data_IF_479408179327
#
_entry.id   IF_479408179327
#
_cell.length_a   1.000
_cell.length_b   1.000
_cell.length_c   1.000
_cell.angle_alpha   90.00
_cell.angle_beta   90.00
_cell.angle_gamma   90.00
#
_symmetry.space_group_name_H-M   'P 1'
#
loop_
_entity.id
_entity.type
_entity.pdbx_description
1 polymer ?
#
# COMPACT_ATOMS: atom_id res chain seq x y z
N UNK A 1 -20.46 13.97 -8.12
CA UNK A 1 -19.04 13.56 -7.91
C UNK A 1 -17.87 13.14 -9.06
N UNK A 2 -17.53 13.83 -9.88
CA UNK A 2 -17.01 12.88 -11.48
C UNK A 2 -15.73 12.11 -10.69
N UNK A 3 -15.92 10.80 -10.61
CA UNK A 3 -14.93 10.24 -10.42
C UNK A 3 -14.89 9.29 -11.56
N UNK A 4 -13.17 9.56 -12.54
CA UNK A 4 -12.58 9.55 -13.42
C UNK A 4 -12.57 7.74 -13.75
N UNK A 5 -13.14 8.12 -15.06
CA UNK A 5 -12.96 6.66 -15.52
C UNK A 5 -11.65 6.27 -15.94
N UNK A 6 -10.43 6.20 -15.30
CA UNK A 6 -8.80 5.44 -15.26
C UNK A 6 -8.79 4.70 -14.38
N UNK A 7 -8.71 3.89 -14.13
CA UNK A 7 -8.45 2.83 -12.88
C UNK A 7 -7.15 2.71 -13.20
N UNK A 8 -6.48 3.64 -12.92
CA UNK A 8 -4.73 3.15 -12.64
C UNK A 8 -5.08 2.49 -11.05
N UNK A 9 -4.43 1.72 -11.24
CA UNK A 9 -3.90 0.59 -9.70
C UNK A 9 -3.31 1.16 -9.26
N UNK A 10 -3.29 1.34 -8.30
CA UNK A 10 -2.52 2.74 -7.49
C UNK A 10 -2.09 1.55 -5.78
N UNK A 11 -0.90 2.57 -5.26
CA UNK A 11 -1.15 2.27 -4.23
C UNK A 11 -1.69 3.54 -2.86
N UNK A 12 -2.60 3.07 -2.44
CA UNK A 12 -3.18 4.16 -1.12
C UNK A 12 -2.71 3.34 -0.07
N UNK A 13 -2.13 4.66 1.18
CA UNK A 13 -2.07 4.29 2.59
C UNK A 13 -3.18 4.57 3.67
N UNK A 14 -3.58 4.12 4.80
CA UNK A 14 -3.71 4.74 5.43
C UNK A 14 -3.00 4.43 6.85
N UNK A 15 -3.00 5.57 7.70
CA UNK A 15 -2.03 5.93 9.06
C UNK A 15 -2.86 5.47 10.28
N UNK A 16 -2.73 4.37 11.12
CA UNK A 16 -2.72 4.30 12.74
C UNK A 16 -1.96 4.15 13.62
N UNK A 17 -2.17 4.51 14.65
CA UNK A 17 -1.24 4.87 15.50
C UNK A 17 -1.26 2.98 16.04
N UNK A 18 -0.02 2.93 16.47
CA UNK A 18 0.31 1.55 16.55
C UNK A 18 0.35 1.53 18.43
N UNK A 19 -0.60 1.28 18.53
CA UNK A 19 -1.45 1.33 20.61
C UNK A 19 -0.70 0.23 21.20
N UNK A 20 -0.23 -0.88 20.58
CA UNK A 20 0.35 -1.59 20.80
C UNK A 20 2.21 -1.55 21.66
N UNK A 21 2.36 -0.83 21.31
CA UNK A 21 3.70 -0.12 21.84
C UNK A 21 3.43 0.92 23.22
N UNK A 22 3.39 0.27 23.95
CA UNK A 22 3.31 1.15 25.53
C UNK A 22 4.18 2.48 25.82
N UNK A 23 5.41 2.21 25.21
CA UNK A 23 6.23 3.49 25.69
C UNK A 23 6.37 4.86 24.42
N UNK A 24 6.19 4.27 23.07
CA UNK A 24 6.43 5.08 21.71
C UNK A 24 5.19 5.12 20.90
N UNK A 25 4.14 4.78 21.13
CA UNK A 25 3.19 4.17 20.72
C UNK A 25 2.50 5.97 19.76
N UNK A 26 3.23 6.70 20.51
CA UNK A 26 3.11 7.91 19.62
C UNK A 26 3.86 8.31 18.45
N UNK A 27 4.62 7.53 18.22
CA UNK A 27 6.25 7.51 17.48
C UNK A 27 6.08 6.57 16.40
N UNK A 28 5.14 5.45 16.58
CA UNK A 28 4.85 4.51 15.55
C UNK A 28 3.42 4.26 14.96
N UNK A 29 3.63 4.24 13.67
CA UNK A 29 2.52 4.29 12.69
C UNK A 29 2.49 3.08 12.14
N UNK A 30 1.01 2.26 11.73
CA UNK A 30 0.99 1.16 11.14
C UNK A 30 0.46 2.05 9.81
N UNK A 31 1.40 1.60 8.32
CA UNK A 31 1.06 2.03 6.91
C UNK A 31 0.31 1.25 6.12
N UNK A 32 -0.59 0.90 5.81
CA UNK A 32 -1.55 0.01 5.40
C UNK A 32 -1.85 0.71 3.95
N UNK A 33 -0.97 0.09 3.16
CA UNK A 33 -1.02 0.00 1.36
C UNK A 33 -1.88 -0.66 0.77
N UNK A 34 -2.64 -0.49 -0.06
CA UNK A 34 -3.80 -0.69 -0.80
C UNK A 34 -3.94 -0.95 -2.22
N UNK A 35 -3.55 -2.34 -2.79
CA UNK A 35 -4.14 -2.14 -4.22
C UNK A 35 -5.72 -2.16 -4.82
N UNK A 36 -5.69 -0.65 -5.46
CA UNK A 36 -7.18 -0.05 -5.25
C UNK A 36 -7.87 -1.15 -5.88
N UNK A 37 -8.03 -1.46 -6.78
CA UNK A 37 -8.42 -2.49 -7.49
C UNK A 37 -9.10 -4.04 -6.51
N UNK A 38 -10.32 -3.86 -6.53
CA UNK A 38 -11.06 -5.08 -5.80
C UNK A 38 -10.86 -6.52 -6.30
N UNK A 39 -10.91 -7.78 -5.97
CA UNK A 39 -11.40 -9.04 -6.61
C UNK A 39 -9.98 -9.10 -7.72
N UNK A 40 -8.95 -8.94 -7.33
CA UNK A 40 -7.91 -9.36 -8.38
C UNK A 40 -7.26 -10.29 -8.22
N UNK A 41 -6.96 -11.49 -8.88
CA UNK A 41 -6.37 -12.70 -8.64
C UNK A 41 -4.61 -12.46 -8.35
N UNK A 42 -3.84 -12.36 -6.82
CA UNK A 42 -2.31 -11.99 -6.83
C UNK A 42 -1.37 -13.13 -7.22
N UNK A 43 -0.77 -13.38 -8.19
CA UNK A 43 0.46 -14.37 -8.16
C UNK A 43 0.41 -15.24 -6.46
N UNK A 44 1.31 -16.15 -6.46
CA UNK A 44 1.35 -16.78 -5.50
C UNK A 44 2.89 -16.35 -5.10
N UNK A 45 3.83 -15.85 -5.56
CA UNK A 45 5.19 -14.56 -5.50
C UNK A 45 4.75 -13.80 -4.34
N UNK A 46 3.75 -12.77 -5.10
CA UNK A 46 2.82 -11.94 -4.31
C UNK A 46 2.47 -12.14 -3.53
N UNK A 47 1.81 -13.35 -2.92
CA UNK A 47 0.92 -13.63 -1.00
C UNK A 47 1.92 -13.98 -0.35
N UNK A 48 3.16 -13.38 -0.44
CA UNK A 48 3.85 -13.32 0.83
C UNK A 48 4.21 -11.89 1.21
N UNK A 49 3.62 -10.97 0.22
CA UNK A 49 4.31 -9.64 0.66
C UNK A 49 2.94 -8.65 0.98
N UNK A 50 1.60 -9.41 0.11
CA UNK A 50 0.38 -8.53 0.35
C UNK A 50 -0.75 -9.86 1.28
N UNK A 51 -1.50 -9.73 2.42
CA UNK A 51 -2.84 -9.87 2.96
C UNK A 51 -3.88 -9.45 2.29
N UNK A 52 -4.75 -10.30 2.44
CA UNK A 52 -6.12 -10.37 1.87
C UNK A 52 -7.10 -9.52 3.33
N UNK A 53 -7.66 -8.31 2.58
CA UNK A 53 -8.70 -7.69 3.37
C UNK A 53 -9.93 -7.52 2.37
N UNK A 54 -11.18 -8.00 3.35
CA UNK A 54 -12.31 -7.84 3.00
C UNK A 54 -13.33 -6.63 3.51
N UNK A 55 -13.53 -5.67 2.57
CA UNK A 55 -14.44 -4.41 3.13
C UNK A 55 -15.87 -4.91 3.60
N UNK A 56 -16.34 -4.06 4.19
CA UNK A 56 -17.69 -3.86 4.43
C UNK A 56 -19.08 -4.37 3.56
N UNK A 57 -18.44 -4.40 1.98
CA UNK A 57 -19.28 -4.55 0.59
C UNK A 57 -18.68 -6.11 0.64
N UNK A 58 -18.05 -6.63 1.04
CA UNK A 58 -17.60 -7.94 0.61
C UNK A 58 -16.57 -8.24 -0.27
N UNK A 59 -16.11 -6.94 -0.76
CA UNK A 59 -15.26 -6.68 -1.89
C UNK A 59 -14.02 -7.06 -1.24
N UNK A 60 -12.94 -7.86 -1.52
CA UNK A 60 -11.55 -8.16 -1.35
C UNK A 60 -10.26 -7.51 -2.11
N UNK A 61 -9.85 -6.89 -1.30
CA UNK A 61 -8.42 -6.13 -1.57
C UNK A 61 -7.16 -6.76 -0.76
N UNK A 62 -6.15 -6.63 -1.80
CA UNK A 62 -4.87 -6.67 -1.08
C UNK A 62 -4.19 -5.81 -0.44
N UNK A 63 -3.47 -5.93 0.77
CA UNK A 63 -2.78 -4.94 1.77
C UNK A 63 -1.47 -5.89 2.31
N UNK A 64 -0.25 -4.52 2.26
CA UNK A 64 0.95 -4.81 2.45
C UNK A 64 0.66 -3.84 3.71
N UNK A 65 0.99 -4.28 5.02
CA UNK A 65 0.69 -3.72 6.13
C UNK A 65 2.69 -3.47 6.39
N UNK A 66 3.01 -1.85 6.48
CA UNK A 66 4.30 -1.72 7.43
C UNK A 66 4.14 -1.01 8.29
N UNK A 67 5.33 -0.81 9.15
CA UNK A 67 5.63 -0.07 10.44
C UNK A 67 6.16 0.71 10.39
N UNK A 68 6.10 2.07 10.41
CA UNK A 68 6.93 3.42 10.59
C UNK A 68 7.28 3.90 11.65
N UNK A 69 8.45 4.15 11.91
CA UNK A 69 8.51 5.41 12.80
C UNK A 69 9.08 6.22 12.61
N UNK A 70 7.80 7.38 12.86
CA UNK A 70 7.84 9.14 12.97
C UNK A 70 8.75 9.73 14.07
N UNK A 71 10.06 9.25 13.70
CA UNK A 71 11.22 10.43 14.55
C UNK A 71 11.09 11.74 14.06
N UNK A 72 10.90 11.53 12.72
CA UNK A 72 11.51 12.54 11.55
C UNK A 72 10.65 12.55 10.73
N UNK A 73 9.84 13.71 10.38
CA UNK A 73 8.49 13.33 9.23
C UNK A 73 8.92 13.41 7.85
N UNK A 74 9.76 14.26 7.04
CA UNK A 74 10.19 13.89 6.06
C UNK A 74 11.16 12.89 5.84
N UNK A 75 11.58 12.28 7.42
CA UNK A 75 12.51 10.70 6.75
C UNK A 75 10.98 9.98 6.68
N UNK A 76 10.23 10.09 7.53
CA UNK A 76 9.57 9.22 7.57
C UNK A 76 8.02 9.41 6.13
N UNK A 77 8.39 10.35 5.84
CA UNK A 77 7.57 10.43 4.36
C UNK A 77 8.22 9.71 3.16
N UNK A 78 9.71 9.83 3.57
CA UNK A 78 10.85 9.28 2.11
C UNK A 78 10.20 7.62 1.99
N UNK A 79 10.37 7.34 3.50
CA UNK A 79 10.84 5.73 3.82
C UNK A 79 9.06 5.24 2.87
N UNK A 80 7.51 5.94 3.50
CA UNK A 80 6.40 5.46 2.88
C UNK A 80 6.44 5.27 1.51
N UNK A 81 7.30 6.69 0.33
CA UNK A 81 7.67 6.78 -0.83
C UNK A 81 8.41 5.49 -1.66
N UNK A 82 9.14 5.61 -0.71
CA UNK A 82 10.36 4.26 -1.28
C UNK A 82 9.60 3.16 -1.06
N UNK A 83 8.45 2.43 -0.07
CA UNK A 83 7.78 1.18 -0.11
C UNK A 83 6.77 1.64 -0.63
N UNK A 84 6.42 2.33 -0.87
CA UNK A 84 5.37 2.44 -2.10
C UNK A 84 5.95 2.85 -3.86
N UNK A 85 7.07 2.83 -3.97
CA UNK A 85 7.93 2.61 -5.23
C UNK A 85 8.28 1.03 -5.65
N UNK A 86 8.69 -0.05 -4.36
CA UNK A 86 9.23 -0.58 -4.06
C UNK A 86 7.88 -1.75 -4.88
N UNK A 87 7.06 -1.81 -3.71
CA UNK A 87 5.28 -2.45 -3.97
C UNK A 87 4.74 -2.28 -5.30
N UNK A 88 5.35 -1.26 -6.22
CA UNK A 88 4.83 -0.68 -7.80
C UNK A 88 5.20 -1.42 -8.16
N UNK A 89 7.25 -1.77 -8.52
CA UNK A 89 7.42 -1.94 -8.96
C UNK A 89 7.66 -3.54 -9.08
N UNK A 90 7.51 -4.31 -7.98
CA UNK A 90 6.96 -5.65 -7.36
C UNK A 90 5.79 -5.96 -8.51
N UNK A 91 4.90 -5.46 -8.26
CA UNK A 91 3.68 -5.53 -8.91
C UNK A 91 3.60 -5.35 -10.74
N UNK A 92 4.27 -4.56 -11.09
CA UNK A 92 4.54 -4.25 -12.23
C UNK A 92 5.28 -5.28 -13.20
N UNK A 93 6.54 -6.06 -11.93
CA UNK A 93 7.28 -7.31 -12.65
C UNK A 93 6.37 -8.27 -12.49
N UNK A 94 5.28 -8.35 -11.96
CA UNK A 94 4.37 -9.64 -12.31
C UNK A 94 3.17 -8.66 -13.11
N UNK A 95 3.24 -7.81 -13.98
CA UNK A 95 2.23 -7.84 -14.54
C UNK A 95 0.83 -7.34 -14.42
N UNK A 96 0.67 -6.93 -12.79
CA UNK A 96 -0.48 -6.80 -11.81
C UNK A 96 -0.79 -5.67 -12.64
N UNK A 97 0.47 -4.48 -12.36
CA UNK A 97 -0.19 -3.03 -13.22
C UNK A 97 0.76 -3.23 -14.53
N UNK A 98 0.32 -2.01 -15.22
CA UNK A 98 0.69 -1.41 -16.42
C UNK A 98 2.16 -0.97 -16.42
N UNK A 99 3.41 -1.29 -17.32
CA UNK A 99 4.31 -0.73 -16.45
C UNK A 99 4.44 1.12 -17.17
N UNK A 100 4.69 1.79 -16.34
CA UNK A 100 4.47 3.73 -15.87
C UNK A 100 5.52 3.76 -17.30
N UNK A 101 4.81 4.10 -18.65
CA UNK A 101 5.49 4.86 -19.61
C UNK A 101 6.47 6.06 -19.13
N UNK A 102 7.26 6.23 -19.00
CA UNK A 102 8.03 7.48 -18.45
C UNK A 102 7.89 8.49 -19.65
N UNK A 103 7.13 9.58 -19.60
CA UNK A 103 7.06 10.69 -21.05
C UNK A 103 7.78 11.33 -20.51
N UNK A 104 8.83 10.54 -21.73
CA UNK A 104 10.00 12.05 -22.44
C UNK A 104 9.80 13.24 -22.81
#
# INVERSE_FOLDING_TARGET
MSITKNKVVDISFDVSYASDYKEDAYRWCYIDFFITQPNINLPDPLKHSFTRVMDGKKRLYWRHRGLVRVIDMDVAADMIDKTRRELTKLLEKHSILPKRSEKK
#
